data_IF_574524251299
#
_entry.id   IF_574524251299
#
_cell.length_a   1.000
_cell.length_b   1.000
_cell.length_c   1.000
_cell.angle_alpha   90.00
_cell.angle_beta   90.00
_cell.angle_gamma   90.00
#
_symmetry.space_group_name_H-M   'P 1'
#
loop_
_entity.id
_entity.type
_entity.pdbx_description
1 polymer ?
#
# COMPACT_ATOMS: atom_id res chain seq x y z
N UNK A 1 -3.99 19.90 -7.22
CA UNK A 1 -3.01 19.48 -6.57
C UNK A 1 -4.58 19.09 -5.40
N UNK A 2 -4.28 17.69 -4.90
CA UNK A 2 -5.02 17.21 -3.94
C UNK A 2 -4.30 17.39 -2.65
N UNK A 3 -5.16 16.92 -1.75
CA UNK A 3 -4.70 16.94 -0.48
C UNK A 3 -4.91 15.63 0.53
N UNK A 4 -4.43 15.05 1.55
CA UNK A 4 -4.55 14.11 2.54
C UNK A 4 -5.47 13.71 2.68
N UNK A 5 -6.39 14.58 3.52
CA UNK A 5 -7.72 14.27 3.98
C UNK A 5 -8.43 14.35 2.53
N UNK A 6 -8.71 14.60 1.26
CA UNK A 6 -9.28 13.67 0.17
C UNK A 6 -8.97 12.72 0.03
N UNK A 7 -7.68 12.30 -0.41
CA UNK A 7 -7.21 10.63 0.10
C UNK A 7 -7.79 9.87 1.11
N UNK A 8 -7.94 10.29 2.55
CA UNK A 8 -8.39 9.85 3.18
C UNK A 8 -9.56 9.34 3.40
N UNK A 9 -10.49 10.05 2.90
CA UNK A 9 -12.01 10.26 2.46
C UNK A 9 -11.68 9.29 1.69
N UNK A 10 -11.26 8.80 0.64
CA UNK A 10 -11.85 8.24 -0.41
C UNK A 10 -11.46 7.11 0.27
N UNK A 11 -10.06 6.56 0.74
CA UNK A 11 -9.90 5.50 1.34
C UNK A 11 -11.05 4.81 2.82
N UNK A 12 -11.55 5.85 3.59
CA UNK A 12 -12.39 5.75 4.06
C UNK A 12 -13.61 4.68 3.29
N UNK A 13 -13.86 4.69 2.18
CA UNK A 13 -15.17 3.91 1.79
C UNK A 13 -14.53 1.90 1.21
N UNK A 14 -13.32 2.47 1.19
CA UNK A 14 -13.02 0.72 1.30
C UNK A 14 -13.03 -0.30 2.62
N UNK A 15 -13.58 -1.16 2.13
CA UNK A 15 -14.02 -2.30 3.75
C UNK A 15 -13.44 -3.31 3.43
N UNK A 16 -12.74 -3.74 2.51
CA UNK A 16 -12.04 -4.85 1.89
C UNK A 16 -11.06 -4.74 0.65
N UNK A 17 -9.92 -5.65 0.04
CA UNK A 17 -9.66 -5.69 -0.75
C UNK A 17 -10.03 -5.75 -2.37
N UNK A 18 -11.86 -6.02 -1.92
CA UNK A 18 -12.76 -5.82 -3.27
C UNK A 18 -12.83 -4.50 -3.70
N UNK A 19 -13.13 -3.51 -2.73
CA UNK A 19 -12.78 -2.00 -3.31
C UNK A 19 -11.47 -1.41 -3.23
N UNK A 20 -10.94 -1.93 -3.28
CA UNK A 20 -9.14 -1.02 -3.44
C UNK A 20 -9.54 -0.97 -4.67
N UNK A 21 -9.49 -1.20 -6.22
CA UNK A 21 -9.67 -0.91 -7.15
C UNK A 21 -10.35 0.76 -7.38
N UNK A 22 -11.11 0.58 -7.12
CA UNK A 22 -12.39 1.31 -7.27
C UNK A 22 -11.47 2.72 -6.13
N UNK A 23 -11.15 2.58 -5.14
CA UNK A 23 -10.35 3.60 -4.74
C UNK A 23 -9.27 3.96 -5.27
N UNK A 24 -8.08 3.39 -5.96
CA UNK A 24 -7.20 3.81 -6.90
C UNK A 24 -7.73 4.56 -8.03
N UNK A 25 -8.67 3.84 -8.87
CA UNK A 25 -9.78 5.00 -9.62
C UNK A 25 -9.93 6.09 -9.25
N UNK A 26 -10.45 6.53 -8.43
CA UNK A 26 -10.72 8.04 -7.47
C UNK A 26 -9.45 8.49 -7.11
N UNK A 27 -8.83 8.16 -6.20
CA UNK A 27 -7.71 8.94 -6.10
C UNK A 27 -7.11 9.23 -7.39
N UNK A 28 -6.40 8.48 -8.55
CA UNK A 28 -6.40 9.08 -9.69
C UNK A 28 -7.02 10.24 -10.35
N UNK A 29 -8.41 10.11 -10.19
CA UNK A 29 -9.13 11.32 -10.59
C UNK A 29 -8.97 12.46 -9.99
N UNK A 30 -7.97 12.51 -8.74
CA UNK A 30 -7.79 13.99 -7.93
C UNK A 30 -5.84 14.11 -8.59
N UNK A 31 -5.61 13.66 -9.39
CA UNK A 31 -4.17 13.75 -10.01
C UNK A 31 -3.32 12.98 -9.34
N UNK A 32 -3.18 11.86 -8.08
CA UNK A 32 -2.63 11.04 -7.96
C UNK A 32 -1.56 10.13 -8.52
N UNK A 33 -0.27 10.52 -8.85
CA UNK A 33 0.53 9.10 -9.88
C UNK A 33 0.81 7.76 -9.57
N UNK A 34 1.74 8.12 -7.63
CA UNK A 34 2.05 6.76 -7.05
C UNK A 34 1.65 7.52 -5.85
N UNK A 35 1.99 6.04 -4.76
CA UNK A 35 2.00 6.30 -3.69
C UNK A 35 3.21 5.24 -2.89
N UNK A 36 3.23 5.49 -2.21
CA UNK A 36 4.76 4.97 -1.36
C UNK A 36 3.81 4.63 0.32
N UNK A 37 3.86 3.62 0.59
CA UNK A 37 3.40 3.10 1.76
C UNK A 37 4.28 2.52 2.84
N UNK A 38 4.84 2.66 3.89
CA UNK A 38 5.71 2.49 4.90
C UNK A 38 5.03 1.15 5.95
N UNK A 39 5.41 0.50 5.73
CA UNK A 39 4.91 -1.38 6.87
C UNK A 39 4.95 -0.76 7.99
N UNK A 40 6.25 -0.13 8.63
CA UNK A 40 6.46 0.21 9.75
C UNK A 40 5.52 0.89 10.21
N UNK A 41 4.76 2.37 10.10
CA UNK A 41 3.79 2.66 10.88
C UNK A 41 2.74 3.30 10.04
N UNK A 42 2.43 2.58 8.74
CA UNK A 42 1.47 3.22 7.78
C UNK A 42 1.16 4.77 7.34
N UNK A 43 2.40 5.42 7.64
CA UNK A 43 2.39 6.35 7.03
C UNK A 43 2.36 5.91 5.17
N UNK A 44 2.29 7.22 3.97
CA UNK A 44 2.09 6.99 3.01
C UNK A 44 2.45 8.08 2.35
N UNK A 45 3.67 8.39 1.35
CA UNK A 45 4.07 9.47 0.52
C UNK A 45 3.23 9.47 -0.63
N UNK A 46 2.65 10.49 -1.31
CA UNK A 46 1.84 10.76 -2.43
C UNK A 46 2.58 11.19 -3.32
N UNK A 47 2.63 11.09 -4.52
CA UNK A 47 2.93 12.23 -5.64
C UNK A 47 2.08 12.13 -6.87
N UNK A 48 2.14 13.36 -7.04
CA UNK A 48 1.32 13.81 -8.70
C UNK A 48 2.21 14.41 -9.06
N UNK A 49 1.53 15.22 -10.44
CA UNK A 49 2.30 16.05 -11.37
C UNK A 49 2.85 17.30 -10.88
N UNK A 50 3.47 17.63 -11.68
CA UNK A 50 5.05 18.58 -11.54
C UNK A 50 5.47 18.87 -9.76
N UNK A 51 5.84 17.80 -9.90
CA UNK A 51 6.69 17.17 -8.90
C UNK A 51 6.06 17.28 -7.26
N UNK A 52 4.27 17.47 -7.43
CA UNK A 52 3.64 17.44 -6.31
C UNK A 52 3.86 16.47 -5.68
N UNK A 53 4.46 16.65 -4.16
CA UNK A 53 3.80 15.60 -2.95
C UNK A 53 3.48 15.94 -1.91
N UNK A 54 2.52 15.10 -1.10
CA UNK A 54 2.25 15.03 0.11
C UNK A 54 2.46 14.23 0.97
N UNK A 55 2.30 14.09 2.47
CA UNK A 55 1.91 12.54 3.08
C UNK A 55 1.20 12.88 4.37
N UNK A 56 0.89 11.73 4.53
CA UNK A 56 -0.33 11.08 5.81
C UNK A 56 0.52 11.10 6.77
N UNK A 57 0.35 11.43 8.16
CA UNK A 57 0.78 10.75 9.67
C UNK A 57 0.71 9.46 9.63
N UNK A 58 2.00 9.10 10.61
CA UNK A 58 1.60 7.51 10.89
C UNK A 58 0.31 7.14 11.40
N UNK A 59 -0.21 6.03 11.20
CA UNK A 59 -1.26 5.63 11.38
C UNK A 59 -1.13 4.74 13.05
N UNK A 60 0.14 3.81 13.36
CA UNK A 60 -0.11 3.18 14.83
C UNK A 60 1.60 2.94 15.14
N UNK A 61 2.32 2.73 16.45
CA UNK A 61 3.50 2.68 16.54
C UNK A 61 4.25 1.26 15.59
N UNK A 62 5.52 2.00 15.41
CA UNK A 62 7.16 1.35 15.07
C UNK A 62 6.72 -0.52 14.75
N UNK A 63 6.33 -1.35 13.57
CA UNK A 63 6.02 -2.24 14.08
C UNK A 63 7.45 -2.48 13.55
N UNK A 64 8.07 -3.64 14.01
CA UNK A 64 9.74 -4.03 13.55
C UNK A 64 9.54 -5.43 12.07
N UNK A 65 9.93 -4.39 11.21
CA UNK A 65 10.19 -5.74 9.59
C UNK A 65 11.54 -6.10 10.11
N UNK A 66 10.97 -7.61 10.10
CA UNK A 66 11.84 -8.89 9.37
C UNK A 66 13.47 -8.44 8.45
N UNK A 67 14.30 -8.95 8.46
CA UNK A 67 15.73 -8.81 7.76
C UNK A 67 15.43 -9.81 6.81
N UNK A 68 14.86 -10.71 6.92
CA UNK A 68 15.03 -11.93 5.59
C UNK A 68 13.59 -12.09 5.12
N UNK A 69 13.39 -12.25 3.97
CA UNK A 69 12.35 -11.71 3.49
C UNK A 69 11.96 -13.34 3.06
N UNK A 70 10.32 -13.61 3.35
CA UNK A 70 9.73 -15.36 3.10
C UNK A 70 8.71 -14.38 2.23
N UNK A 71 8.92 -14.79 0.88
CA UNK A 71 7.76 -14.60 -0.73
C UNK A 71 6.98 -15.72 -0.46
N UNK A 72 7.03 -16.74 0.00
CA UNK A 72 5.98 -17.91 -0.35
C UNK A 72 4.89 -17.46 1.23
N UNK A 73 5.41 -17.32 1.75
CA UNK A 73 4.24 -17.14 3.09
C UNK A 73 3.54 -15.74 2.69
N UNK A 74 4.79 -14.65 2.71
CA UNK A 74 3.87 -13.47 2.16
C UNK A 74 2.76 -13.41 0.90
N UNK A 75 3.00 -13.78 0.18
CA UNK A 75 2.05 -14.26 -0.98
C UNK A 75 0.81 -14.84 -0.83
N UNK A 76 1.06 -15.89 0.17
CA UNK A 76 -0.33 -16.65 1.21
C UNK A 76 -1.10 -15.68 1.54
N UNK A 77 -0.70 -14.71 2.39
CA UNK A 77 -1.32 -13.85 3.37
C UNK A 77 -2.15 -12.90 2.62
N UNK A 78 -1.39 -12.27 1.67
CA UNK A 78 -1.91 -11.52 0.53
C UNK A 78 -2.99 -11.68 -0.10
N UNK A 79 -2.90 -12.87 -0.26
CA UNK A 79 -4.28 -13.62 -1.16
C UNK A 79 -5.54 -14.00 0.00
N UNK A 80 -5.31 -14.07 1.43
CA UNK A 80 -6.10 -14.34 2.63
C UNK A 80 -6.75 -12.60 2.61
N UNK A 81 -5.60 -11.66 2.62
CA UNK A 81 -6.12 -10.64 3.00
C UNK A 81 -6.96 -9.97 1.79
N UNK A 82 -6.64 -10.19 0.60
CA UNK A 82 -7.49 -10.03 -0.47
C UNK A 82 -8.81 -10.71 -0.48
N UNK A 83 -9.40 -11.72 -0.19
CA UNK A 83 -10.22 -12.41 0.22
C UNK A 83 -11.26 -11.98 1.26
N UNK A 84 -10.69 -10.94 1.94
CA UNK A 84 -11.64 -10.57 3.43
C UNK A 84 -10.61 -11.83 4.54
N UNK A 85 -10.05 -11.89 4.92
CA UNK A 85 -9.61 -13.05 5.47
C UNK A 85 -9.05 -12.46 6.43
N UNK A 86 -8.19 -11.02 6.36
CA UNK A 86 -7.75 -10.16 7.44
C UNK A 86 -8.13 -8.98 7.42
N UNK A 87 -7.96 -7.99 8.38
CA UNK A 87 -7.89 -6.58 8.21
C UNK A 87 -6.91 -5.92 8.24
N UNK A 88 -6.79 -4.58 7.76
CA UNK A 88 -5.40 -3.80 7.09
C UNK A 88 -4.27 -3.86 8.53
N UNK A 89 -4.56 -3.88 9.09
CA UNK A 89 -3.42 -3.91 10.44
C UNK A 89 -2.95 -5.38 10.24
N UNK A 90 -3.43 -6.09 10.61
CA UNK A 90 -3.29 -7.46 10.60
C UNK A 90 -2.07 -8.32 8.83
N UNK A 91 -2.80 -7.18 8.02
CA UNK A 91 -1.96 -7.46 6.53
C UNK A 91 -0.56 -6.52 6.84
N UNK A 92 -0.50 -5.36 7.38
CA UNK A 92 0.56 -4.34 8.03
C UNK A 92 1.54 -5.75 8.20
N UNK A 93 1.35 -6.17 9.69
CA UNK A 93 1.93 -7.05 10.56
C UNK A 93 1.98 -8.47 9.40
N UNK A 94 1.43 -9.16 9.15
CA UNK A 94 2.17 -10.36 7.56
C UNK A 94 2.81 -9.54 6.74
N UNK A 95 2.89 -8.46 6.33
CA UNK A 95 4.23 -7.69 5.76
C UNK A 95 5.67 -7.96 6.54
N UNK A 96 5.15 -7.03 7.41
CA UNK A 96 6.33 -7.04 8.66
C UNK A 96 6.87 -8.57 8.95
N UNK A 97 6.48 -9.49 9.19
CA UNK A 97 6.69 -10.72 9.51
C UNK A 97 7.36 -11.39 8.47
N UNK A 98 7.04 -11.07 7.26
CA UNK A 98 7.77 -12.02 5.92
C UNK A 98 8.55 -10.80 5.32
N UNK A 99 9.16 -9.61 5.88
CA UNK A 99 9.90 -9.19 5.52
C UNK A 99 9.60 -7.77 4.46
N UNK A 100 8.42 -7.29 4.07
CA UNK A 100 8.40 -6.42 3.75
C UNK A 100 8.19 -5.24 3.95
N UNK A 101 9.64 -3.87 3.60
CA UNK A 101 9.46 -2.72 4.33
C UNK A 101 8.28 -1.88 3.57
N UNK A 102 8.15 -1.89 2.79
CA UNK A 102 6.91 -1.02 1.74
C UNK A 102 6.59 -1.25 0.87
N UNK A 103 5.51 -0.61 0.56
CA UNK A 103 4.92 -1.02 -0.89
C UNK A 103 4.77 0.39 -1.88
N UNK A 104 4.89 -0.04 -3.50
CA UNK A 104 4.66 0.98 -3.97
C UNK A 104 3.42 1.01 -4.89
N UNK A 105 2.35 2.00 -5.47
CA UNK A 105 1.37 1.42 -5.74
C UNK A 105 1.73 2.63 -7.19
N UNK A 106 1.12 2.33 -8.27
CA UNK A 106 1.73 2.89 -9.57
C UNK A 106 0.41 3.07 -10.49
N UNK A 107 -0.17 4.28 -10.23
CA UNK A 107 -1.64 4.35 -10.82
C UNK A 107 -1.57 4.45 -12.27
N UNK A 108 -0.51 4.66 -12.58
CA UNK A 108 -0.61 5.07 -14.33
C UNK A 108 -0.46 3.14 -14.94
N UNK A 109 0.53 2.47 -14.38
CA UNK A 109 0.34 1.01 -14.83
C UNK A 109 -0.56 1.05 -14.14
N UNK A 110 -1.45 0.45 -12.91
CA UNK A 110 -2.39 -0.33 -12.23
C UNK A 110 -1.21 -1.37 -11.72
N UNK A 111 -0.57 -1.17 -10.64
CA UNK A 111 0.32 -2.19 -10.27
C UNK A 111 0.81 -1.88 -8.71
N UNK A 112 0.89 -2.66 -8.05
CA UNK A 112 1.24 -2.44 -6.10
C UNK A 112 2.40 -3.78 -6.67
N UNK A 113 3.92 -3.12 -5.88
CA UNK A 113 4.40 -3.73 -5.92
C UNK A 113 5.27 -3.66 -4.61
N UNK A 114 5.34 -4.78 -3.75
CA UNK A 114 6.19 -4.77 -2.23
C UNK A 114 7.87 -5.02 -2.60
N UNK A 115 8.16 -4.45 -1.48
CA UNK A 115 9.78 -4.20 -1.20
C UNK A 115 10.43 -5.04 0.14
N UNK A 116 11.39 -5.61 -0.31
CA UNK A 116 12.20 -5.52 1.01
C UNK A 116 13.13 -3.96 1.82
N UNK A 117 13.61 -4.24 2.55
CA UNK A 117 15.10 -3.31 3.24
C UNK A 117 16.27 -3.17 2.45
N UNK A 118 16.61 -3.75 1.34
CA UNK A 118 17.35 -3.95 0.47
C UNK A 118 16.86 -3.36 -0.57
N UNK A 119 15.59 -3.05 -0.98
CA UNK A 119 15.02 -2.26 -2.00
C UNK A 119 14.53 -3.06 -3.24
N UNK A 120 14.63 -4.70 -2.92
CA UNK A 120 14.37 -5.88 -4.39
C UNK A 120 12.92 -5.51 -3.71
N UNK A 121 12.41 -6.06 -5.52
CA UNK A 121 11.25 -6.47 -5.73
C UNK A 121 10.74 -7.95 -4.28
N UNK A 122 9.84 -7.73 -3.80
CA UNK A 122 9.30 -9.10 -2.99
C UNK A 122 8.09 -9.39 -4.22
N UNK A 123 7.21 -8.97 -4.72
CA UNK A 123 5.92 -9.31 -5.66
C UNK A 123 5.25 -7.98 -6.13
N UNK A 124 5.02 -8.34 -6.91
CA UNK A 124 3.90 -7.47 -8.01
C UNK A 124 3.02 -8.14 -8.30
N UNK A 125 2.16 -7.53 -8.32
CA UNK A 125 0.51 -7.57 -8.51
C UNK A 125 0.15 -6.28 -9.36
N UNK A 126 -0.56 -6.88 -10.46
CA UNK A 126 -2.03 -6.22 -10.81
C UNK A 126 -3.15 -5.62 -10.18
N UNK A 127 -3.31 -4.57 -10.80
CA UNK A 127 -4.96 -3.93 -9.54
C UNK A 127 -5.80 -4.33 -11.02
N UNK A 128 -7.26 -4.88 -10.78
CA UNK A 128 -7.97 -4.84 -12.00
C UNK A 128 -8.39 -3.63 -12.04
N UNK A 129 -8.94 -3.19 -13.60
CA UNK A 129 -9.60 -1.73 -13.57
C UNK A 129 -10.23 -1.74 -13.97
#
# INVERSE_FOLDING_TARGET
MFTVQQIEDAHSKVKSGAEFPKYIQEIKSFGVKNFTTWVKDSHTEYFGENDFKTKSQPQYDDLEINETVNQEKFAKQLKIHQQGGTDYMQFCRDCAENGVEKWIVDLDHFTCTYFDKAGNDVLTEEIPH
#
